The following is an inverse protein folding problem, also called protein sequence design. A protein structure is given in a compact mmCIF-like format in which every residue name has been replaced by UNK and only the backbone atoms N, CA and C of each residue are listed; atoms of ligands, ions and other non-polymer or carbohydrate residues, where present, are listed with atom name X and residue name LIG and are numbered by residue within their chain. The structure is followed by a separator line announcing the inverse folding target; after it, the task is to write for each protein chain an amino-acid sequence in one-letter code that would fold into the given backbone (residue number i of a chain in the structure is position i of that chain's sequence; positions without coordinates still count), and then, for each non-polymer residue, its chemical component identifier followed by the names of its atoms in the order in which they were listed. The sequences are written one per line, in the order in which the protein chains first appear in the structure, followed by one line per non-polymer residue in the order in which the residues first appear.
data_IF_359560715622
#
_entry.id   IF_359560715622
#
_cell.length_a   1.000
_cell.length_b   1.000
_cell.length_c   1.000
_cell.angle_alpha   90.00
_cell.angle_beta   90.00
_cell.angle_gamma   90.00
#
_symmetry.space_group_name_H-M   'P 1'
#
loop_
_entity.id
_entity.type
_entity.pdbx_description
1 polymer ?
#
# COMPACT_ATOMS: atom_id res chain seq x y z
N UNK A 1 2.15 -8.28 -11.08
CA UNK A 1 0.80 -9.61 -10.25
C UNK A 1 -0.36 -9.62 -11.14
N UNK A 2 -0.19 -10.43 -11.87
CA UNK A 2 -1.68 -11.03 -12.95
C UNK A 2 -3.05 -10.93 -12.11
N UNK A 3 -3.77 -9.75 -12.36
CA UNK A 3 -4.96 -9.27 -11.59
C UNK A 3 -5.32 -8.09 -10.97
N UNK A 4 -3.98 -7.41 -10.55
CA UNK A 4 -4.22 -5.85 -10.26
C UNK A 4 -4.89 -5.17 -11.47
N UNK A 5 -5.87 -5.13 -11.70
CA UNK A 5 -6.22 -4.51 -13.00
C UNK A 5 -6.03 -3.07 -12.42
N UNK A 6 -5.85 -2.25 -11.63
CA UNK A 6 -5.46 -0.92 -11.22
C UNK A 6 -3.70 -0.56 -11.67
N UNK A 7 -2.95 -1.13 -11.22
CA UNK A 7 -1.71 -0.88 -11.33
C UNK A 7 -1.44 -1.18 -13.33
N UNK A 8 -1.93 -2.31 -13.20
CA UNK A 8 -1.26 -2.78 -15.09
C UNK A 8 -2.08 -1.66 -16.37
N UNK A 9 -3.53 -0.71 -15.86
CA UNK A 9 -3.85 -0.17 -16.29
C UNK A 9 -3.08 1.27 -16.24
N UNK A 10 -2.01 1.95 -15.18
CA UNK A 10 -1.47 2.74 -15.16
C UNK A 10 -0.25 2.49 -16.32
N UNK A 11 0.48 1.57 -15.90
CA UNK A 11 1.70 1.18 -16.92
C UNK A 11 1.32 1.20 -18.48
N UNK A 12 -0.05 0.39 -18.72
CA UNK A 12 -0.71 0.81 -19.98
C UNK A 12 -1.19 1.76 -20.44
N UNK A 13 -1.41 2.85 -19.77
CA UNK A 13 -1.45 4.33 -19.53
C UNK A 13 -0.28 5.35 -20.15
N UNK A 14 0.66 4.72 -19.67
CA UNK A 14 1.90 5.24 -19.87
C UNK A 14 2.87 4.61 -21.37
N UNK A 15 2.26 3.21 -21.82
CA UNK A 15 2.89 2.46 -23.12
C UNK A 15 3.76 1.80 -22.53
N UNK A 16 4.05 1.09 -21.16
CA UNK A 16 4.85 0.45 -21.12
C UNK A 16 4.23 -0.73 -21.00
N UNK A 17 5.59 -1.76 -21.19
CA UNK A 17 5.53 -3.41 -21.35
C UNK A 17 5.23 -3.78 -20.18
N UNK A 18 4.09 -4.78 -20.00
CA UNK A 18 3.40 -5.88 -18.48
C UNK A 18 4.42 -6.65 -18.76
N UNK A 19 5.18 -7.43 -17.82
CA UNK A 19 5.79 -8.72 -17.10
C UNK A 19 5.04 -8.89 -15.83
N UNK A 20 4.56 -10.09 -16.24
CA UNK A 20 3.44 -10.81 -15.58
C UNK A 20 4.39 -11.46 -13.77
N UNK A 21 3.93 -11.61 -12.76
CA UNK A 21 4.57 -12.17 -12.06
C UNK A 21 3.58 -12.58 -10.92
N UNK A 22 3.90 -13.63 -9.89
CA UNK A 22 2.88 -13.93 -9.01
C UNK A 22 2.66 -13.21 -7.87
N UNK A 23 3.37 -12.62 -7.36
CA UNK A 23 3.28 -11.96 -5.72
C UNK A 23 4.88 -10.56 -5.83
N UNK A 24 4.64 -9.82 -4.98
CA UNK A 24 5.31 -8.50 -4.58
C UNK A 24 6.55 -9.02 -4.67
N UNK A 25 7.24 -9.85 -4.09
CA UNK A 25 8.67 -10.39 -4.06
C UNK A 25 9.29 -10.63 -4.95
N UNK A 26 8.93 -11.27 -5.87
CA UNK A 26 8.94 -11.34 -7.08
C UNK A 26 9.04 -9.86 -8.27
N UNK A 27 8.34 -9.50 -8.01
CA UNK A 27 7.95 -7.97 -8.54
C UNK A 27 9.53 -7.30 -8.10
N UNK A 28 9.52 -6.80 -6.69
CA UNK A 28 10.85 -6.27 -6.11
C UNK A 28 12.31 -7.00 -6.62
N UNK A 29 12.33 -8.54 -7.00
CA UNK A 29 13.18 -9.27 -6.98
C UNK A 29 14.16 -8.52 -8.72
N UNK A 30 12.68 -9.05 -9.45
CA UNK A 30 13.04 -8.57 -10.86
C UNK A 30 13.77 -6.79 -11.28
N UNK A 31 13.22 -6.14 -10.32
CA UNK A 31 13.87 -4.55 -10.38
C UNK A 31 14.95 -4.61 -9.99
N UNK A 32 15.68 -5.52 -8.29
CA UNK A 32 16.91 -4.97 -8.08
C UNK A 32 17.82 -6.13 -9.18
N UNK A 33 17.45 -7.07 -9.89
CA UNK A 33 17.90 -7.84 -10.58
C UNK A 33 18.59 -6.78 -12.23
N UNK A 34 17.39 -5.26 -11.97
CA UNK A 34 17.26 -4.73 -13.56
C UNK A 34 17.25 -5.37 -14.82
N UNK A 35 16.27 -6.40 -14.47
CA UNK A 35 15.37 -7.45 -15.86
C UNK A 35 13.56 -6.59 -16.02
N UNK A 36 13.45 -5.41 -15.16
CA UNK A 36 12.37 -4.75 -15.65
C UNK A 36 13.22 -3.15 -14.85
N UNK A 37 12.10 -2.30 -15.31
CA UNK A 37 12.41 -0.74 -15.34
C UNK A 37 12.13 -0.19 -14.05
N UNK A 38 10.77 -0.79 -13.60
CA UNK A 38 10.17 -0.32 -12.28
C UNK A 38 9.12 -1.57 -11.85
N UNK A 39 8.46 -1.66 -10.81
CA UNK A 39 7.00 -1.87 -10.71
C UNK A 39 6.10 -0.58 -9.83
N UNK A 40 4.63 -0.99 -10.05
CA UNK A 40 3.56 0.15 -9.94
C UNK A 40 2.99 -1.31 -8.44
N UNK A 41 3.02 -0.26 -7.45
CA UNK A 41 1.79 -0.86 -5.98
C UNK A 41 1.83 0.56 -5.49
N UNK A 42 1.30 0.10 -4.09
CA UNK A 42 0.86 1.36 -2.81
C UNK A 42 2.01 1.02 -2.31
N UNK A 43 2.34 2.83 -1.97
CA UNK A 43 2.99 3.55 -0.80
C UNK A 43 2.87 3.14 0.36
N UNK A 44 2.45 2.08 1.14
CA UNK A 44 2.26 1.33 2.49
C UNK A 44 3.17 -0.17 1.60
N UNK A 45 3.19 -0.70 0.16
CA UNK A 45 3.76 -1.99 0.12
C UNK A 45 5.45 -1.73 0.08
N UNK A 46 5.85 -0.34 -0.48
CA UNK A 46 7.35 0.05 -0.19
C UNK A 46 7.60 0.67 0.84
N UNK A 47 6.93 0.95 2.01
CA UNK A 47 7.47 1.34 3.52
C UNK A 47 7.79 0.11 3.93
N UNK A 48 6.72 -1.25 3.53
CA UNK A 48 7.04 -1.91 4.38
C UNK A 48 8.02 -2.96 3.92
N UNK A 49 8.67 -2.95 3.10
CA UNK A 49 9.60 -3.20 1.88
C UNK A 49 10.94 -2.87 2.40
N UNK A 50 10.67 -1.40 2.88
CA UNK A 50 12.24 -0.90 3.32
C UNK A 50 12.56 -1.05 4.75
N UNK A 51 11.00 -1.20 5.31
CA UNK A 51 11.44 -1.72 6.79
C UNK A 51 11.93 -2.75 7.17
N UNK A 52 11.40 -3.96 6.19
CA UNK A 52 11.94 -5.27 6.26
C UNK A 52 13.79 -5.15 5.80
N UNK A 53 13.74 -4.59 4.76
CA UNK A 53 14.95 -4.50 3.82
C UNK A 53 15.86 -3.51 4.05
N UNK A 54 16.29 -2.94 5.16
CA UNK A 54 16.51 -1.58 5.08
C UNK A 54 17.80 -0.90 4.08
N UNK A 55 18.43 -1.79 3.37
CA UNK A 55 19.56 -1.83 2.54
C UNK A 55 19.14 -2.32 1.15
N UNK A 56 17.91 -2.16 0.48
CA UNK A 56 17.41 -2.36 -0.34
C UNK A 56 17.29 -0.95 -1.51
N UNK A 57 18.19 -0.63 -2.85
CA UNK A 57 18.49 0.01 -3.52
C UNK A 57 17.49 1.12 -4.05
N UNK A 58 15.93 0.06 -4.27
CA UNK A 58 14.77 0.88 -4.89
C UNK A 58 14.22 2.24 -4.11
N UNK A 59 14.01 2.77 -5.15
CA UNK A 59 13.20 4.07 -3.97
C UNK A 59 11.84 4.62 -5.28
N UNK A 60 11.10 4.99 -4.37
CA UNK A 60 9.82 5.98 -5.25
C UNK A 60 10.31 6.66 -6.29
N UNK A 61 9.88 6.57 -7.42
CA UNK A 61 10.68 6.97 -8.36
C UNK A 61 9.17 8.67 -8.85
N UNK A 62 7.68 8.31 -8.67
CA UNK A 62 6.68 8.80 -8.92
C UNK A 62 5.68 8.54 -7.90
N UNK A 63 4.82 9.41 -7.76
CA UNK A 63 3.09 9.18 -6.80
C UNK A 63 1.91 9.69 -7.13
N UNK A 64 1.61 8.72 -7.48
CA UNK A 64 0.26 8.79 -8.01
C UNK A 64 -0.79 10.04 -7.23
N UNK A 65 -1.20 10.74 -7.82
CA UNK A 65 -2.29 11.61 -7.11
C UNK A 65 -3.23 10.35 -6.14
N UNK A 66 -4.25 9.70 -6.96
CA UNK A 66 -5.11 9.03 -6.29
C UNK A 66 -5.07 8.56 -4.80
N UNK A 67 -5.37 8.39 -3.90
CA UNK A 67 -5.60 7.97 -2.74
C UNK A 67 -6.82 7.35 -2.56
N UNK A 68 -5.73 5.97 -2.18
CA UNK A 68 -6.65 4.87 -1.98
C UNK A 68 -7.67 4.75 -0.30
N UNK A 69 -9.02 4.40 0.07
CA UNK A 69 -9.38 4.39 1.30
C UNK A 69 -9.39 2.75 1.94
N UNK A 70 -8.85 2.58 3.08
CA UNK A 70 -9.06 1.41 3.73
C UNK A 70 -10.25 1.51 4.32
N UNK A 71 -10.94 0.32 4.67
CA UNK A 71 -12.33 0.25 5.32
C UNK A 71 -12.35 -1.26 5.78
N UNK A 72 -13.27 -1.07 7.01
CA UNK A 72 -13.22 -2.52 7.83
C UNK A 72 -14.84 -3.25 6.42
N UNK A 73 -15.03 -4.19 6.15
CA UNK A 73 -16.26 -4.48 5.73
C UNK A 73 -16.63 -5.30 6.80
N UNK A 74 -18.08 -5.85 6.89
CA UNK A 74 -19.02 -6.25 7.71
C UNK A 74 -20.46 -6.55 6.51
N UNK A 75 -20.64 -7.71 7.52
CA UNK A 75 -22.12 -8.52 6.75
C UNK A 75 -23.14 -7.40 7.49
N UNK A 76 -24.12 -7.25 6.11
CA UNK A 76 -25.73 -6.40 6.20
C UNK A 76 -26.15 -6.96 7.63
N UNK A 77 -26.58 -6.12 8.22
CA UNK A 77 -27.13 -6.36 9.56
C UNK A 77 -26.28 -6.09 10.91
N UNK A 78 -24.78 -5.93 10.37
CA UNK A 78 -23.74 -5.90 11.57
C UNK A 78 -24.15 -4.19 11.91
N UNK A 79 -24.76 -3.61 12.51
CA UNK A 79 -24.91 -2.04 12.61
C UNK A 79 -24.23 -1.87 13.68
N UNK A 80 -24.68 -2.27 14.71
CA UNK A 80 -23.79 -1.85 15.82
C UNK A 80 -22.53 -2.43 16.51
N UNK A 81 -22.31 -3.41 15.40
CA UNK A 81 -20.48 -3.77 15.22
C UNK A 81 -19.88 -2.67 14.52
N UNK A 82 -20.42 -2.09 13.73
CA UNK A 82 -20.61 -1.10 12.80
C UNK A 82 -20.07 0.46 13.52
N UNK A 83 -20.84 0.35 14.32
CA UNK A 83 -21.09 1.85 15.31
C UNK A 83 -19.82 1.82 16.05
N UNK A 84 -19.43 0.37 16.58
CA UNK A 84 -18.80 0.35 17.71
C UNK A 84 -16.98 0.33 17.22
N UNK A 85 -17.14 -0.18 16.21
CA UNK A 85 -15.89 -0.07 15.57
C UNK A 85 -15.65 0.89 15.08
N UNK A 86 -16.73 2.10 14.41
CA UNK A 86 -16.38 3.30 14.57
C UNK A 86 -16.12 4.46 15.12
N UNK A 87 -16.71 3.90 16.63
CA UNK A 87 -16.52 4.80 17.48
C UNK A 87 -14.63 4.39 18.26
N UNK A 88 -14.34 3.52 17.80
CA UNK A 88 -13.00 2.53 18.32
C UNK A 88 -11.66 3.44 17.65
N UNK A 89 -12.37 3.57 16.23
CA UNK A 89 -11.33 4.06 15.02
C UNK A 89 -11.36 5.78 15.27
N UNK A 90 -12.58 6.32 15.69
CA UNK A 90 -12.08 7.66 16.10
C UNK A 90 -11.19 8.13 17.55
N UNK A 91 -11.43 7.28 18.42
CA UNK A 91 -11.39 7.08 19.39
C UNK A 91 -9.55 7.16 19.47
N UNK A 92 -8.84 5.89 18.83
CA UNK A 92 -7.53 5.49 18.05
C UNK A 92 -7.17 6.85 17.42
N UNK A 93 -7.81 7.56 16.56
CA UNK A 93 -7.39 8.82 16.18
C UNK A 93 -7.31 10.01 16.78
N UNK A 94 -8.14 10.15 17.98
CA UNK A 94 -7.74 11.18 18.49
C UNK A 94 -6.92 11.34 19.53
N UNK A 95 -6.50 10.15 20.16
CA UNK A 95 -5.69 9.63 21.03
C UNK A 95 -3.94 9.48 20.33
N UNK A 96 -4.60 9.93 19.28
CA UNK A 96 -2.87 9.79 18.33
C UNK A 96 -2.20 7.99 18.26
N UNK A 97 -2.79 7.72 18.77
CA UNK A 97 -2.64 5.79 18.34
C UNK A 97 -2.70 5.54 17.43
N UNK A 98 -3.22 5.77 16.08
CA UNK A 98 -2.96 5.32 14.85
C UNK A 98 -2.03 6.17 14.32
N UNK A 99 -1.25 7.12 14.54
CA UNK A 99 -0.29 7.84 13.86
C UNK A 99 0.97 7.16 14.83
N UNK A 100 0.95 6.67 15.94
CA UNK A 100 1.59 5.76 16.81
C UNK A 100 1.77 4.53 16.00
N UNK A 101 0.96 3.28 16.24
CA UNK A 101 1.07 2.21 15.23
C UNK A 101 1.64 2.62 13.62
N UNK A 102 1.16 3.62 13.00
CA UNK A 102 1.56 3.80 11.53
C UNK A 102 3.66 4.48 11.74
N UNK A 103 3.62 4.82 12.58
CA UNK A 103 4.94 5.09 12.53
C UNK A 103 5.97 3.97 12.93
N UNK A 104 5.27 2.86 13.65
CA UNK A 104 6.12 1.88 14.04
C UNK A 104 6.01 0.92 12.90
N UNK A 105 5.37 0.57 11.69
CA UNK A 105 5.39 -0.07 10.53
C UNK A 105 6.06 0.58 9.29
N UNK A 106 5.78 1.88 9.38
CA UNK A 106 5.79 2.41 8.23
C UNK A 106 7.18 3.68 8.30
N UNK A 107 7.40 3.23 9.40
CA UNK A 107 8.19 4.65 9.87
C UNK A 107 7.38 6.33 9.59
N UNK A 108 6.97 6.51 9.08
CA UNK A 108 6.06 7.90 8.65
C UNK A 108 4.34 7.54 8.93
N UNK A 109 3.51 9.07 9.12
CA UNK A 109 1.95 8.52 9.70
C UNK A 109 1.54 8.24 8.58
N UNK A 110 0.95 7.93 7.89
CA UNK A 110 -0.13 7.35 6.98
C UNK A 110 -1.62 7.67 7.01
N UNK A 111 -1.96 7.67 8.90
CA UNK A 111 -3.41 7.90 9.29
C UNK A 111 -4.26 8.80 8.86
N UNK A 112 -3.34 9.82 8.47
CA UNK A 112 -3.92 10.75 7.66
C UNK A 112 -4.17 11.48 6.47
N UNK A 113 -5.12 12.29 6.11
CA UNK A 113 -5.00 12.31 4.60
C UNK A 113 -3.81 14.08 4.68
#
# INVERSE_FOLDING_TARGET
QTGSSNFSKIVEKYKGEIVATNDWNENVSLVEQGRVDGTVNDTLAYYDLVNKKPGTDLKIAAQGKEVSEQAFIFNKGQDDLKKNVDKALKSLKKSGKLAEISNKYFKTDVSHK
#
